data_IF_050464140616
#
_entry.id   IF_050464140616
#
_cell.length_a   1.000
_cell.length_b   1.000
_cell.length_c   1.000
_cell.angle_alpha   90.00
_cell.angle_beta   90.00
_cell.angle_gamma   90.00
#
_symmetry.space_group_name_H-M   'P 1'
#
loop_
_entity.id
_entity.type
_entity.pdbx_description
1 polymer ?
#
# COMPACT_ATOMS: atom_id res chain seq x y z
N UNK A 1 -24.62 22.59 4.63
CA UNK A 1 -23.90 21.47 3.43
C UNK A 1 -22.45 21.56 3.01
N UNK A 2 -22.21 20.21 2.68
CA UNK A 2 -20.02 20.41 2.28
C UNK A 2 -20.48 19.90 0.62
N UNK A 3 -19.36 20.77 0.09
CA UNK A 3 -19.60 20.70 -0.77
C UNK A 3 -18.50 19.58 -1.31
N UNK A 4 -18.79 18.84 -1.53
CA UNK A 4 -18.18 17.19 -1.90
C UNK A 4 -17.64 17.33 -3.35
N UNK A 5 -18.26 18.02 -4.25
CA UNK A 5 -18.01 18.05 -5.97
C UNK A 5 -16.95 19.27 -5.97
N UNK A 6 -16.23 19.74 -5.09
CA UNK A 6 -15.16 20.62 -5.19
C UNK A 6 -13.97 20.08 -6.18
N UNK A 7 -14.01 21.01 -7.24
CA UNK A 7 -13.00 21.23 -8.16
C UNK A 7 -11.59 21.56 -7.86
N UNK A 8 -10.20 21.01 -7.92
CA UNK A 8 -9.04 21.61 -8.04
C UNK A 8 -8.89 23.29 -9.36
N UNK A 9 -8.57 24.14 -8.43
CA UNK A 9 -8.67 25.16 -9.59
C UNK A 9 -7.10 24.61 -10.38
N UNK A 10 -7.14 25.45 -11.99
CA UNK A 10 -6.43 25.02 -12.51
C UNK A 10 -5.02 24.95 -12.16
N UNK A 11 -3.86 24.02 -12.32
CA UNK A 11 -2.40 23.96 -11.75
C UNK A 11 -1.70 25.63 -11.85
N UNK A 12 -1.12 26.15 -11.19
CA UNK A 12 -0.31 27.07 -11.53
C UNK A 12 1.01 27.31 -12.34
N UNK A 13 1.09 27.48 -13.29
CA UNK A 13 1.86 27.27 -14.66
C UNK A 13 3.14 28.53 -13.82
N UNK A 14 4.49 27.98 -14.06
CA UNK A 14 5.60 28.54 -13.65
C UNK A 14 6.15 29.02 -14.88
N UNK A 15 6.12 30.39 -15.38
CA UNK A 15 7.11 30.52 -16.69
C UNK A 15 8.82 30.50 -16.51
N UNK A 16 9.03 29.44 -17.31
CA UNK A 16 10.36 29.13 -17.78
C UNK A 16 10.77 29.91 -19.23
N UNK A 17 12.20 29.74 -19.32
CA UNK A 17 13.13 30.56 -20.14
C UNK A 17 12.50 30.00 -21.91
N UNK A 18 12.26 28.63 -21.85
CA UNK A 18 11.98 27.72 -23.48
C UNK A 18 10.57 27.32 -23.04
N UNK A 19 10.28 27.23 -21.67
CA UNK A 19 8.72 25.84 -21.60
C UNK A 19 8.39 26.62 -20.37
N UNK A 20 6.81 26.69 -19.81
CA UNK A 20 6.06 26.81 -18.73
C UNK A 20 6.32 25.59 -17.87
N UNK A 21 6.01 25.52 -16.64
CA UNK A 21 6.34 24.19 -16.04
C UNK A 21 5.27 24.09 -15.21
N UNK A 22 4.61 23.18 -15.00
CA UNK A 22 3.38 22.43 -13.94
C UNK A 22 4.29 21.80 -13.01
N UNK A 23 4.00 22.20 -12.03
CA UNK A 23 4.55 21.44 -10.34
C UNK A 23 3.00 20.38 -10.11
N UNK A 24 3.95 18.82 -10.46
CA UNK A 24 3.45 17.51 -9.69
C UNK A 24 3.68 16.99 -9.00
N UNK A 25 2.67 17.00 -7.74
CA UNK A 25 3.24 16.20 -6.53
C UNK A 25 2.23 14.99 -6.49
N UNK A 26 3.30 13.41 -6.79
CA UNK A 26 3.08 12.36 -6.58
C UNK A 26 3.03 12.43 -4.45
N UNK A 27 2.12 11.46 -4.03
CA UNK A 27 2.37 10.96 -2.78
C UNK A 27 1.90 9.66 -2.78
N UNK A 28 3.06 8.95 -1.88
CA UNK A 28 2.42 7.24 -1.54
C UNK A 28 2.24 7.21 0.08
N UNK A 29 1.06 6.13 -0.13
CA UNK A 29 0.57 6.12 1.85
C UNK A 29 0.94 4.81 2.22
N UNK A 30 2.23 4.37 3.19
CA UNK A 30 1.80 3.07 3.66
C UNK A 30 1.28 3.16 4.74
N UNK A 31 0.59 1.99 5.28
CA UNK A 31 0.27 1.62 6.65
C UNK A 31 0.43 -0.30 6.54
N UNK A 32 1.04 -0.26 7.90
CA UNK A 32 1.83 -1.07 8.25
C UNK A 32 1.01 -1.83 9.49
N UNK A 33 0.10 -3.12 8.85
CA UNK A 33 -0.69 -3.74 9.59
C UNK A 33 -0.10 -4.84 11.06
N UNK A 34 -0.80 -4.01 11.66
CA UNK A 34 -0.75 -4.58 13.45
C UNK A 34 -1.23 -6.21 13.28
N UNK A 35 -0.56 -7.30 12.66
CA UNK A 35 -0.05 -8.63 12.95
C UNK A 35 0.82 -9.01 13.42
N UNK A 36 0.65 -9.87 14.77
CA UNK A 36 1.75 -10.39 15.01
C UNK A 36 3.01 -11.47 14.59
N UNK A 37 2.41 -11.77 13.22
CA UNK A 37 3.21 -12.41 12.39
C UNK A 37 3.43 -11.60 10.76
N UNK A 38 3.97 -11.63 10.14
CA UNK A 38 4.78 -10.88 8.98
C UNK A 38 3.48 -11.65 8.10
N UNK A 39 3.55 -10.95 7.10
CA UNK A 39 2.80 -11.06 5.68
C UNK A 39 2.87 -12.59 5.01
N UNK A 40 3.90 -13.07 4.88
CA UNK A 40 4.21 -14.33 4.27
C UNK A 40 5.25 -14.94 4.96
N UNK A 41 4.88 -15.02 6.41
CA UNK A 41 5.31 -16.31 6.98
C UNK A 41 5.43 -16.28 8.48
N UNK A 42 5.58 -16.96 9.45
CA UNK A 42 5.08 -17.40 11.11
C UNK A 42 5.83 -16.07 11.27
N UNK A 43 7.08 -16.02 10.78
CA UNK A 43 8.21 -15.02 12.31
C UNK A 43 7.44 -13.79 13.02
N UNK A 44 7.98 -12.82 13.93
CA UNK A 44 7.66 -12.09 14.71
C UNK A 44 7.29 -10.98 13.83
N UNK A 45 6.42 -9.88 14.18
CA UNK A 45 6.22 -8.80 13.83
C UNK A 45 7.00 -7.64 15.39
N UNK A 46 7.30 -8.27 16.36
CA UNK A 46 7.68 -7.35 17.41
C UNK A 46 8.05 -6.75 17.32
N UNK A 47 8.54 -5.43 17.41
CA UNK A 47 9.55 -4.75 17.17
C UNK A 47 10.31 -4.57 18.23
N UNK A 48 11.62 -4.17 18.36
CA UNK A 48 12.68 -3.69 19.01
C UNK A 48 13.21 -5.10 19.62
N UNK A 49 13.12 -6.66 18.95
CA UNK A 49 13.45 -7.38 19.33
C UNK A 49 15.32 -7.57 18.77
N UNK A 50 16.00 -8.46 18.73
CA UNK A 50 17.90 -8.61 18.39
C UNK A 50 17.65 -8.85 16.68
N UNK A 51 18.60 -8.16 16.58
CA UNK A 51 18.81 -7.87 15.12
C UNK A 51 18.75 -9.62 14.65
N UNK A 52 17.67 -9.78 13.31
CA UNK A 52 17.87 -11.43 12.64
C UNK A 52 17.36 -12.61 13.92
N UNK A 53 16.13 -11.94 14.68
CA UNK A 53 15.52 -12.80 15.40
C UNK A 53 14.34 -12.94 15.18
N UNK A 54 13.63 -12.11 13.97
CA UNK A 54 12.31 -11.94 13.53
C UNK A 54 12.66 -12.67 12.23
N UNK A 55 13.20 -13.85 11.91
CA UNK A 55 13.44 -14.63 10.65
C UNK A 55 12.88 -15.79 10.70
N UNK A 56 12.24 -16.21 9.50
CA UNK A 56 11.43 -17.78 9.07
C UNK A 56 12.55 -18.24 7.97
N UNK A 57 12.59 -19.73 7.29
CA UNK A 57 13.13 -19.89 6.80
C UNK A 57 13.13 -19.48 5.27
N UNK A 58 11.21 -19.20 5.01
CA UNK A 58 11.11 -18.14 3.76
C UNK A 58 11.55 -16.76 3.89
N UNK A 59 11.93 -16.07 5.18
CA UNK A 59 12.76 -14.72 5.18
C UNK A 59 13.89 -14.52 4.60
N UNK A 60 14.32 -15.89 4.87
CA UNK A 60 15.91 -16.28 5.07
C UNK A 60 16.63 -16.96 3.34
N UNK A 61 15.30 -17.14 3.06
CA UNK A 61 15.48 -17.67 1.23
C UNK A 61 16.11 -18.61 1.16
N UNK A 62 15.72 -20.02 2.12
CA UNK A 62 16.30 -21.03 1.95
C UNK A 62 15.38 -21.93 1.24
N UNK A 63 16.08 -22.73 -0.12
CA UNK A 63 15.93 -23.72 -1.12
C UNK A 63 14.60 -24.23 -0.47
N UNK A 64 13.46 -24.44 -1.30
CA UNK A 64 12.02 -25.27 -1.23
C UNK A 64 11.20 -24.69 -0.34
N UNK A 65 11.78 -23.54 0.50
CA UNK A 65 10.09 -22.57 0.95
C UNK A 65 9.77 -21.70 0.37
N UNK A 66 8.21 -21.78 0.22
CA UNK A 66 7.25 -20.88 -0.19
C UNK A 66 6.33 -19.99 0.66
N UNK A 67 6.07 -18.58 0.55
CA UNK A 67 5.23 -17.69 0.97
C UNK A 67 3.94 -18.28 1.24
N UNK A 68 3.56 -18.46 2.47
CA UNK A 68 2.23 -18.71 2.54
C UNK A 68 1.09 -16.98 3.45
N UNK A 69 0.42 -16.92 2.90
CA UNK A 69 0.10 -15.40 3.18
C UNK A 69 -0.97 -15.38 4.97
N UNK A 70 -0.63 -14.76 5.04
CA UNK A 70 -1.14 -14.06 6.70
C UNK A 70 -3.10 -13.80 6.06
N UNK A 71 -3.76 -14.46 6.56
CA UNK A 71 -5.20 -14.67 6.86
C UNK A 71 -5.65 -13.05 7.62
N UNK A 72 -5.07 -12.48 8.44
CA UNK A 72 -5.09 -11.54 9.49
C UNK A 72 -5.33 -10.13 8.76
N UNK A 73 -3.89 -10.45 7.89
CA UNK A 73 -3.64 -9.41 7.17
C UNK A 73 -4.54 -8.96 5.97
N UNK A 74 -5.21 -10.47 5.24
CA UNK A 74 -6.06 -10.40 4.00
C UNK A 74 -7.52 -9.87 4.99
N UNK A 75 -7.59 -9.81 6.08
CA UNK A 75 -9.03 -9.34 6.90
C UNK A 75 -8.79 -7.97 7.07
N UNK A 76 -7.39 -7.46 7.48
CA UNK A 76 -7.26 -6.33 7.55
C UNK A 76 -7.24 -5.28 6.39
N UNK A 77 -6.81 -5.69 5.16
CA UNK A 77 -6.81 -5.41 3.54
C UNK A 77 -8.55 -5.06 3.38
N UNK A 78 -9.17 -6.31 3.88
CA UNK A 78 -10.53 -6.19 3.42
C UNK A 78 -11.39 -4.88 4.22
N UNK A 79 -10.85 -5.24 5.77
CA UNK A 79 -12.03 -3.91 6.43
C UNK A 79 -11.12 -2.35 6.25
N UNK A 80 -10.32 -2.46 5.85
CA UNK A 80 -9.69 -1.10 5.02
C UNK A 80 -10.30 -0.54 4.10
N UNK A 81 -10.48 -1.74 3.00
CA UNK A 81 -11.31 -1.36 1.77
C UNK A 81 -13.19 -0.94 1.82
N UNK A 82 -13.49 -1.48 2.90
CA UNK A 82 -14.86 -1.45 2.96
C UNK A 82 -14.93 -0.14 3.74
N UNK A 83 -14.16 0.43 4.80
CA UNK A 83 -13.70 1.71 5.07
C UNK A 83 -13.60 2.74 4.35
N UNK A 84 -13.08 2.34 3.04
CA UNK A 84 -12.98 3.73 2.13
C UNK A 84 -13.87 3.50 0.88
N UNK A 85 -15.01 3.01 1.38
CA UNK A 85 -16.27 2.32 0.47
C UNK A 85 -15.91 1.66 -0.97
N UNK A 86 -14.18 1.06 -0.66
CA UNK A 86 -13.84 -0.01 -1.89
C UNK A 86 -14.51 -0.91 -2.29
N UNK A 87 -14.40 -0.97 -3.91
CA UNK A 87 -14.64 -2.70 -4.53
C UNK A 87 -13.93 -3.71 -3.96
N UNK A 88 -14.62 -4.42 -2.65
CA UNK A 88 -13.37 -5.66 -2.76
C UNK A 88 -13.44 -6.99 -3.83
N UNK A 89 -12.65 -7.09 -4.25
CA UNK A 89 -12.22 -8.28 -5.08
C UNK A 89 -11.99 -9.93 -4.69
N UNK A 90 -13.03 -10.47 -4.98
CA UNK A 90 -13.04 -11.80 -4.63
C UNK A 90 -12.02 -12.82 -4.81
N UNK A 91 -11.51 -12.16 -6.18
CA UNK A 91 -10.34 -12.87 -6.39
C UNK A 91 -9.01 -11.45 -6.77
N UNK A 92 -7.95 -12.07 -6.11
CA UNK A 92 -7.01 -11.50 -6.08
C UNK A 92 -5.39 -12.54 -6.39
N UNK A 93 -4.59 -11.90 -7.41
CA UNK A 93 -3.06 -12.56 -7.19
C UNK A 93 -1.95 -11.63 -6.93
N UNK A 94 -0.86 -12.18 -5.97
CA UNK A 94 0.15 -11.46 -5.80
C UNK A 94 1.44 -11.72 -7.44
N UNK A 95 1.96 -10.46 -6.92
CA UNK A 95 2.90 -9.86 -7.92
C UNK A 95 4.50 -10.20 -7.87
N UNK A 96 5.21 -10.53 -8.42
CA UNK A 96 6.76 -10.16 -7.86
C UNK A 96 7.41 -9.33 -8.31
N UNK A 97 7.73 -8.77 -7.41
CA UNK A 97 9.06 -7.51 -7.87
C UNK A 97 9.77 -7.16 -7.48
N UNK A 98 10.92 -7.76 -8.58
CA UNK A 98 12.52 -8.71 -8.47
C UNK A 98 13.25 -7.01 -7.87
N UNK A 99 13.90 -7.29 -7.37
CA UNK A 99 15.08 -6.31 -6.87
C UNK A 99 16.44 -6.86 -5.51
N UNK A 100 17.38 -6.42 -5.86
CA UNK A 100 18.87 -6.66 -5.30
C UNK A 100 18.62 -5.92 -4.01
N UNK A 101 18.74 -6.43 -3.05
CA UNK A 101 19.25 -5.27 -1.96
C UNK A 101 19.82 -6.23 -0.83
N UNK A 102 21.13 -5.98 0.15
CA UNK A 102 22.00 -6.69 1.06
C UNK A 102 21.18 -7.21 1.93
N UNK A 103 19.86 -6.74 2.38
CA UNK A 103 18.99 -6.79 3.72
C UNK A 103 18.06 -7.72 2.97
N UNK A 104 17.71 -8.06 1.65
CA UNK A 104 16.66 -8.90 1.05
C UNK A 104 17.08 -9.72 0.32
N UNK A 105 17.30 -10.96 0.97
CA UNK A 105 18.08 -12.22 1.03
C UNK A 105 16.76 -13.35 -0.54
N UNK A 106 15.84 -12.84 -0.20
CA UNK A 106 14.98 -13.32 -1.66
C UNK A 106 14.83 -12.70 -2.97
N UNK A 107 15.75 -11.48 -2.98
CA UNK A 107 15.55 -10.76 -4.20
C UNK A 107 14.30 -10.36 -4.69
N UNK A 108 13.49 -10.10 -4.14
CA UNK A 108 12.52 -10.00 -4.46
C UNK A 108 11.20 -9.78 -3.08
N UNK A 109 10.37 -8.34 -3.82
CA UNK A 109 8.74 -8.14 -2.94
C UNK A 109 8.06 -8.78 -3.59
N UNK A 110 7.07 -8.83 -2.79
CA UNK A 110 5.96 -9.47 -3.04
C UNK A 110 4.50 -8.22 -2.59
N UNK A 111 4.16 -8.64 -4.02
CA UNK A 111 2.94 -7.15 -4.08
C UNK A 111 1.83 -7.52 -4.73
N UNK A 112 1.11 -6.50 -5.06
CA UNK A 112 -0.20 -6.99 -6.16
C UNK A 112 -0.47 -5.35 -6.35
N UNK A 113 -0.27 -5.63 -7.95
CA UNK A 113 -0.10 -4.81 -8.99
C UNK A 113 -1.60 -5.26 -9.53
N UNK A 114 -1.76 -5.75 -10.60
CA UNK A 114 -2.62 -6.26 -11.80
C UNK A 114 -4.20 -6.55 -10.97
N UNK A 115 -3.88 -7.80 -9.65
CA UNK A 115 -5.13 -8.10 -9.31
C UNK A 115 -5.07 -7.46 -7.52
N UNK A 116 -5.13 -6.61 -7.43
CA UNK A 116 -5.28 -6.07 -6.19
C UNK A 116 -6.87 -6.85 -5.02
N UNK A 117 -6.68 -7.10 -4.06
CA UNK A 117 -7.71 -7.56 -2.94
C UNK A 117 -8.76 -6.00 -3.14
N UNK A 118 -8.26 -4.83 -3.03
CA UNK A 118 -9.27 -3.93 -3.11
C UNK A 118 -8.91 -2.89 -3.99
N UNK A 119 -10.05 -2.88 -4.72
CA UNK A 119 -10.31 -1.93 -6.10
C UNK A 119 -10.61 -0.71 -5.89
N UNK A 120 -11.89 -0.05 -6.72
CA UNK A 120 -11.79 1.39 -6.10
C UNK A 120 -12.38 1.88 -5.14
N UNK A 121 -11.94 3.04 -4.82
CA UNK A 121 -12.97 3.58 -3.41
C UNK A 121 -12.68 4.89 -3.15
N UNK A 122 -13.22 5.84 -2.09
CA UNK A 122 -13.11 7.07 -2.04
C UNK A 122 -13.40 7.36 -0.42
N UNK A 123 -12.27 8.52 -0.14
CA UNK A 123 -12.35 8.92 1.14
C UNK A 123 -12.77 10.40 0.78
N UNK A 124 -13.54 11.02 1.88
CA UNK A 124 -13.64 12.62 2.05
C UNK A 124 -12.81 13.71 2.58
N UNK A 125 -11.97 13.97 2.76
CA UNK A 125 -11.00 14.86 3.15
C UNK A 125 -12.09 16.04 3.80
N UNK A 126 -11.87 16.64 4.65
CA UNK A 126 -12.43 17.93 5.73
C UNK A 126 -11.30 18.78 5.31
N UNK A 127 -11.46 19.36 4.47
CA UNK A 127 -10.44 20.64 4.36
C UNK A 127 -10.36 21.96 5.36
N UNK A 128 -11.38 22.45 5.56
CA UNK A 128 -12.35 23.42 6.34
C UNK A 128 -13.99 23.34 6.56
N UNK A 129 -14.07 24.25 7.48
CA UNK A 129 -15.52 24.23 7.86
C UNK A 129 -16.23 24.27 6.65
N UNK A 130 -16.86 23.18 6.14
CA UNK A 130 -18.32 23.04 5.19
C UNK A 130 -17.01 23.14 3.95
N UNK A 131 -16.19 22.85 3.66
CA UNK A 131 -15.86 22.51 2.64
C UNK A 131 -15.23 20.87 2.70
N UNK A 132 -15.32 19.83 1.73
CA UNK A 132 -14.87 18.96 1.56
C UNK A 132 -14.35 18.35 0.21
N UNK A 133 -13.87 17.57 0.40
CA UNK A 133 -12.78 17.37 -1.32
C UNK A 133 -13.07 15.65 -1.04
N UNK A 134 -13.70 15.20 -2.28
CA UNK A 134 -13.95 13.48 -2.63
C UNK A 134 -12.42 13.52 -2.90
N UNK A 135 -11.31 12.77 -2.69
CA UNK A 135 -10.52 11.78 -2.95
C UNK A 135 -10.56 10.54 -3.86
N UNK A 136 -10.50 10.32 -4.84
CA UNK A 136 -10.22 8.89 -5.00
C UNK A 136 -9.39 7.92 -5.22
N UNK A 137 -9.65 6.64 -4.28
CA UNK A 137 -8.75 5.50 -4.30
C UNK A 137 -8.65 4.70 -5.57
N UNK A 138 -7.64 4.65 -6.74
CA UNK A 138 -7.50 3.27 -7.13
C UNK A 138 -7.69 2.30 -7.35
N UNK A 139 -6.72 1.94 -6.35
CA UNK A 139 -6.60 0.70 -5.25
C UNK A 139 -5.90 0.74 -3.84
N UNK A 140 -5.98 -0.48 -3.43
CA UNK A 140 -4.89 -0.42 -2.05
C UNK A 140 -4.66 -2.10 -2.60
N UNK A 141 -3.43 -2.21 -2.58
CA UNK A 141 -2.63 -3.51 -2.47
C UNK A 141 -1.55 -3.92 -0.94
N UNK A 142 -1.74 -5.12 -1.01
CA UNK A 142 -1.02 -5.96 -0.35
C UNK A 142 0.32 -5.73 -0.27
N UNK A 143 1.27 -5.70 0.52
CA UNK A 143 2.71 -5.69 -0.04
C UNK A 143 3.46 -6.04 1.43
N UNK A 144 4.51 -6.70 0.55
CA UNK A 144 5.31 -7.20 2.03
C UNK A 144 7.15 -6.17 2.17
N UNK A 145 6.84 -5.59 3.25
CA UNK A 145 7.95 -4.71 3.78
C UNK A 145 9.02 -5.40 3.86
N UNK A 146 10.20 -4.32 3.21
CA UNK A 146 11.29 -5.17 2.90
C UNK A 146 12.26 -4.97 3.99
#
# INVERSE_FOLDING_TARGET
MLDINYSSPKPTVIPGARHDWELVIGMEVHAQVSSKSKLFSGASTQFGNEPNSNVSFVDAAMPGMLPVVNDYCVEQAVRTGLGLKAKINLWSAFDRKNYFYPDLPQGYQISQLYHPIVGEGEVIVNMEPRVARRVRIERIHMEQDA
#
